data_IF_403302553322
#
_entry.id   IF_403302553322
#
_cell.length_a   1.000
_cell.length_b   1.000
_cell.length_c   1.000
_cell.angle_alpha   90.00
_cell.angle_beta   90.00
_cell.angle_gamma   90.00
#
_symmetry.space_group_name_H-M   'P 1'
#
loop_
_entity.id
_entity.type
_entity.pdbx_description
1 polymer ?
#
# COMPACT_ATOMS: atom_id res chain seq x y z
N UNK A 1 4.03 4.51 -18.51
CA UNK A 1 3.23 4.42 -17.33
C UNK A 1 2.03 4.55 -17.50
N UNK A 2 0.83 3.49 -16.83
CA UNK A 2 -0.31 3.59 -17.33
C UNK A 2 -0.50 3.65 -15.64
N UNK A 3 -1.53 4.88 -15.60
CA UNK A 3 -2.51 4.61 -14.11
C UNK A 3 -3.62 4.29 -14.43
N UNK A 4 -4.80 3.28 -13.55
CA UNK A 4 -6.12 3.46 -13.55
C UNK A 4 -6.26 3.63 -12.17
N UNK A 5 -7.55 5.00 -12.25
CA UNK A 5 -7.04 5.55 -10.95
C UNK A 5 -9.37 5.84 -10.51
N UNK A 6 -9.92 5.41 -9.83
CA UNK A 6 -11.05 5.67 -9.36
C UNK A 6 -11.24 7.15 -8.07
N UNK A 7 -11.93 7.47 -7.98
CA UNK A 7 -12.23 8.70 -6.97
C UNK A 7 -12.33 7.71 -5.43
N UNK A 8 -11.23 8.20 -4.53
CA UNK A 8 -11.38 7.16 -3.11
C UNK A 8 -12.55 7.87 -2.37
N UNK A 9 -13.54 6.48 -2.28
CA UNK A 9 -14.92 6.82 -1.77
C UNK A 9 -14.55 7.77 -0.12
N UNK A 10 -15.49 8.64 0.09
CA UNK A 10 -15.81 8.88 1.43
C UNK A 10 -16.67 8.19 2.29
N UNK A 11 -16.40 7.61 3.76
CA UNK A 11 -17.44 6.89 4.36
C UNK A 11 -18.09 7.60 4.69
N UNK A 12 -19.62 6.72 4.62
CA UNK A 12 -20.65 7.55 5.51
C UNK A 12 -20.79 7.64 6.88
N UNK A 13 -21.84 7.94 7.48
CA UNK A 13 -21.85 7.63 9.04
C UNK A 13 -22.15 6.16 9.60
N UNK A 14 -20.92 5.15 10.48
CA UNK A 14 -21.20 4.14 10.49
C UNK A 14 -20.68 3.05 9.81
N UNK A 15 -19.82 3.93 8.73
CA UNK A 15 -18.71 3.13 7.64
C UNK A 15 -17.09 3.18 8.06
N UNK A 16 -16.09 2.25 7.61
CA UNK A 16 -15.17 2.80 8.06
C UNK A 16 -14.61 2.42 6.46
N UNK A 17 -13.40 3.21 6.21
CA UNK A 17 -12.95 2.91 4.90
C UNK A 17 -11.41 2.06 5.46
N UNK A 18 -11.48 0.84 4.48
CA UNK A 18 -10.26 -0.06 4.78
C UNK A 18 -9.64 0.19 3.36
N UNK A 19 -8.73 -0.23 3.17
CA UNK A 19 -7.40 0.17 2.61
C UNK A 19 -5.90 -1.32 2.36
N UNK A 20 -5.99 -1.49 0.97
CA UNK A 20 -5.50 -2.46 0.72
C UNK A 20 -4.25 -2.56 -0.26
N UNK A 21 -2.89 -2.50 0.03
CA UNK A 21 -1.54 -2.52 -0.75
C UNK A 21 -1.05 -3.47 -1.02
N UNK A 22 -1.18 -3.80 -2.56
CA UNK A 22 -0.52 -4.92 -2.80
C UNK A 22 0.23 -4.66 -4.11
N UNK A 23 1.96 -4.84 -3.95
CA UNK A 23 3.04 -4.34 -5.26
C UNK A 23 3.36 -5.61 -5.45
N UNK A 24 3.28 -6.35 -6.71
CA UNK A 24 3.91 -6.74 -7.87
C UNK A 24 5.71 -6.72 -8.05
N UNK A 25 6.48 -8.07 -7.58
CA UNK A 25 7.90 -8.09 -7.99
C UNK A 25 7.93 -8.72 -8.82
N UNK A 26 9.49 -8.05 -9.55
CA UNK A 26 10.44 -9.69 -10.43
C UNK A 26 10.56 -10.83 -8.98
N UNK A 27 10.54 -11.79 -9.77
CA UNK A 27 11.24 -12.81 -9.11
C UNK A 27 12.40 -13.15 -9.08
N UNK A 28 13.22 -12.69 -8.50
CA UNK A 28 14.76 -12.87 -8.54
C UNK A 28 15.45 -13.68 -7.23
N UNK A 29 15.46 -14.97 -7.60
CA UNK A 29 15.58 -15.38 -6.15
C UNK A 29 17.27 -15.94 -6.21
N UNK A 30 17.75 -15.47 -7.45
CA UNK A 30 19.40 -15.75 -6.98
C UNK A 30 20.23 -14.41 -6.14
N UNK A 31 19.74 -13.33 -6.52
CA UNK A 31 20.13 -12.04 -5.65
C UNK A 31 19.47 -11.79 -4.13
N UNK A 32 20.12 -11.44 -3.57
CA UNK A 32 19.61 -10.94 -2.33
C UNK A 32 19.05 -9.55 -2.82
N UNK A 33 17.63 -8.87 -2.65
CA UNK A 33 16.97 -7.59 -2.57
C UNK A 33 17.11 -7.53 -4.65
N UNK A 34 17.21 -8.55 -5.17
CA UNK A 34 17.30 -8.39 -6.68
C UNK A 34 16.00 -8.07 -6.94
N UNK A 35 14.54 -8.42 -6.35
CA UNK A 35 13.28 -8.17 -6.95
C UNK A 35 13.09 -6.76 -6.87
N UNK A 36 12.95 -6.63 -8.48
CA UNK A 36 11.96 -5.20 -8.51
C UNK A 36 10.73 -4.99 -8.45
N UNK A 37 10.10 -3.93 -7.65
CA UNK A 37 8.52 -3.80 -8.24
C UNK A 37 8.44 -3.11 -9.54
N UNK A 38 7.33 -3.86 -10.16
CA UNK A 38 6.85 -3.22 -11.31
C UNK A 38 5.13 -3.04 -11.84
N UNK A 39 4.61 -3.44 -10.62
CA UNK A 39 2.68 -3.09 -10.44
C UNK A 39 2.87 -2.81 -8.58
N UNK A 40 1.68 -1.80 -8.66
CA UNK A 40 1.15 -1.87 -6.98
C UNK A 40 0.09 -1.21 -7.23
N UNK A 41 -1.21 -1.92 -6.56
CA UNK A 41 -2.43 -1.01 -6.86
C UNK A 41 -2.60 -0.93 -4.99
N UNK A 42 -3.41 0.17 -4.93
CA UNK A 42 -4.26 0.21 -4.12
C UNK A 42 -5.23 0.03 -3.54
N UNK A 43 -6.44 -0.72 -2.60
CA UNK A 43 -7.43 -0.72 -3.00
C UNK A 43 -8.29 -0.34 -1.82
N UNK A 44 -9.47 0.61 -2.11
CA UNK A 44 -9.99 1.41 -0.42
C UNK A 44 -11.34 0.49 -0.75
N UNK A 45 -12.20 -0.16 0.75
CA UNK A 45 -13.47 -0.61 0.85
C UNK A 45 -14.07 0.13 1.30
N UNK A 46 -15.07 0.61 1.96
CA UNK A 46 -16.13 0.95 2.66
C UNK A 46 -16.78 0.16 3.41
N UNK A 47 -16.74 -0.22 4.32
CA UNK A 47 -17.23 -1.76 5.48
C UNK A 47 -17.90 -1.02 6.59
N UNK A 48 -19.29 -1.39 6.72
CA UNK A 48 -20.33 -1.29 7.72
C UNK A 48 -19.32 -1.62 9.29
N UNK A 49 -19.94 -0.61 9.52
CA UNK A 49 -18.90 -1.15 11.46
C UNK A 49 -19.98 -2.46 11.83
N UNK A 50 -21.04 -2.38 11.16
CA UNK A 50 -22.32 -3.24 12.22
C UNK A 50 -21.58 -4.60 11.20
N UNK A 51 -21.68 -6.20 12.09
CA UNK A 51 -21.04 -7.12 11.34
C UNK A 51 -22.17 -7.98 10.72
N UNK A 52 -21.53 -8.54 9.48
CA UNK A 52 -22.39 -9.77 8.28
C UNK A 52 -23.46 -8.41 7.80
N UNK A 53 -23.14 -7.26 7.31
CA UNK A 53 -23.45 -6.14 6.46
C UNK A 53 -21.95 -6.55 5.16
N UNK A 54 -22.73 -6.42 3.33
CA UNK A 54 -21.73 -5.87 2.92
C UNK A 54 -21.11 -5.05 2.20
N UNK A 55 -19.96 -4.60 2.34
CA UNK A 55 -19.39 -3.63 2.03
C UNK A 55 -20.36 -2.79 0.73
N UNK A 56 -20.05 -1.61 1.07
CA UNK A 56 -20.79 -0.49 -0.02
C UNK A 56 -20.18 0.18 -1.14
N UNK A 57 -19.18 0.21 -0.93
CA UNK A 57 -18.67 1.03 -1.99
C UNK A 57 -16.99 0.56 -2.27
N UNK A 58 -16.51 0.57 -3.28
CA UNK A 58 -14.79 0.71 -3.61
C UNK A 58 -14.62 1.35 -4.56
N UNK A 59 -13.03 1.22 -4.47
CA UNK A 59 -11.75 2.33 -5.10
C UNK A 59 -10.90 1.61 -5.37
N UNK A 60 -10.38 1.83 -6.55
CA UNK A 60 -8.58 0.89 -6.49
C UNK A 60 -7.77 2.19 -7.68
N UNK A 61 -6.68 2.30 -7.07
CA UNK A 61 -5.80 2.87 -7.65
C UNK A 61 -4.45 1.69 -8.50
N UNK A 62 -4.03 1.55 -9.48
CA UNK A 62 -3.05 0.41 -10.01
C UNK A 62 -2.23 1.39 -10.93
N UNK A 63 -0.64 1.19 -10.58
CA UNK A 63 -0.20 1.79 -11.38
C UNK A 63 0.99 0.44 -12.06
N UNK A 64 1.41 0.34 -13.50
CA UNK A 64 2.56 -0.04 -13.86
C UNK A 64 3.58 0.70 -13.91
N UNK A 65 5.12 0.54 -13.79
CA UNK A 65 5.63 1.00 -14.07
C UNK A 65 7.07 0.42 -14.65
N UNK A 66 7.17 0.92 -15.69
CA UNK A 66 8.58 0.54 -16.73
C UNK A 66 9.85 0.82 -16.24
N UNK A 67 10.19 1.54 -15.01
CA UNK A 67 11.57 2.19 -14.56
C UNK A 67 11.69 2.43 -13.88
N UNK A 68 13.48 2.17 -13.06
CA UNK A 68 13.55 1.72 -11.45
C UNK A 68 13.50 3.21 -10.45
N UNK A 69 13.95 4.29 -11.31
CA UNK A 69 13.83 5.66 -10.30
C UNK A 69 12.14 6.26 -10.73
N UNK A 70 11.13 5.88 -11.37
CA UNK A 70 9.89 5.99 -11.15
C UNK A 70 8.69 5.44 -9.77
N UNK A 71 9.16 4.19 -9.76
CA UNK A 71 8.60 3.20 -9.15
C UNK A 71 8.22 3.32 -7.66
N UNK A 72 9.52 3.89 -6.79
CA UNK A 72 9.51 4.30 -5.50
C UNK A 72 8.58 5.55 -5.17
N UNK A 73 9.02 6.98 -5.66
CA UNK A 73 8.13 8.22 -5.46
C UNK A 73 6.76 7.70 -5.89
N UNK A 74 6.52 6.66 -6.47
CA UNK A 74 4.40 6.58 -7.02
C UNK A 74 4.54 5.61 -5.55
N UNK A 75 4.97 4.64 -5.21
CA UNK A 75 4.82 4.03 -4.20
C UNK A 75 4.47 4.76 -2.51
N UNK A 76 5.60 5.35 -2.47
CA UNK A 76 5.40 6.48 -1.47
C UNK A 76 4.49 7.44 -1.48
N UNK A 77 4.36 8.08 -2.13
CA UNK A 77 3.00 8.42 -2.45
C UNK A 77 1.90 8.03 -2.18
N UNK A 78 1.49 6.37 -2.61
CA UNK A 78 0.45 5.74 -2.85
C UNK A 78 0.17 5.51 -1.23
N UNK A 79 1.49 4.83 -0.54
CA UNK A 79 1.40 4.80 1.31
C UNK A 79 0.91 5.90 1.81
N UNK A 80 1.45 7.22 1.34
CA UNK A 80 0.83 8.20 2.26
C UNK A 80 -0.57 8.55 1.88
N UNK A 81 -1.26 8.58 0.82
CA UNK A 81 -2.21 8.80 0.66
C UNK A 81 -3.42 7.60 1.49
N UNK A 82 -2.73 6.62 1.20
CA UNK A 82 -3.32 5.01 2.15
C UNK A 82 -3.45 5.45 3.62
N UNK A 83 -2.57 6.05 4.03
CA UNK A 83 -2.22 6.12 5.38
C UNK A 83 -2.69 7.48 5.78
N UNK A 84 -2.96 8.57 5.35
CA UNK A 84 -3.91 9.55 5.39
C UNK A 84 -5.77 9.40 5.66
N UNK A 85 -5.87 8.47 4.37
CA UNK A 85 -7.19 8.39 4.45
C UNK A 85 -8.08 7.23 4.81
N UNK A 86 -7.41 6.24 4.90
CA UNK A 86 -7.53 4.90 5.70
C UNK A 86 -7.92 5.02 7.15
N UNK A 87 -9.06 4.12 7.66
CA UNK A 87 -9.33 3.91 8.86
C UNK A 87 -8.60 2.67 9.24
N UNK A 88 -8.84 1.71 8.31
CA UNK A 88 -8.06 0.36 8.55
C UNK A 88 -7.14 0.02 7.32
N UNK A 89 -6.27 -0.59 7.84
CA UNK A 89 -5.21 -1.03 6.59
C UNK A 89 -5.47 -2.23 7.14
N UNK A 90 -5.08 -3.21 5.62
CA UNK A 90 -5.49 -4.77 5.31
C UNK A 90 -4.43 -5.35 4.52
N UNK A 91 -3.99 -6.00 4.91
CA UNK A 91 -3.36 -6.69 3.26
C UNK A 91 -2.71 -7.89 3.47
N UNK A 92 -2.58 -9.40 2.51
CA UNK A 92 -1.68 -10.16 2.45
C UNK A 92 -0.40 -10.15 1.80
N UNK A 93 0.46 -9.98 3.28
CA UNK A 93 2.04 -9.60 3.37
C UNK A 93 2.55 -8.26 2.84
N UNK A 94 1.06 -7.51 3.72
CA UNK A 94 1.36 -5.72 3.94
C UNK A 94 2.65 -5.43 4.40
N UNK A 95 2.97 -6.40 5.63
CA UNK A 95 4.40 -5.98 6.25
C UNK A 95 5.94 -5.80 5.47
N UNK A 96 5.95 -6.97 4.86
CA UNK A 96 7.04 -7.12 3.66
C UNK A 96 6.91 -5.79 2.70
N UNK A 97 6.03 -5.49 2.32
CA UNK A 97 5.51 -4.68 0.96
C UNK A 97 5.94 -3.17 1.40
N UNK A 98 5.67 -2.99 3.10
CA UNK A 98 6.17 -1.77 3.43
C UNK A 98 7.55 -1.67 4.22
N UNK A 99 8.05 -3.03 4.44
CA UNK A 99 9.52 -3.27 5.15
C UNK A 99 10.19 -2.28 3.41
N UNK A 100 9.97 -2.79 2.30
CA UNK A 100 11.01 -1.95 1.55
C UNK A 100 11.09 -0.63 1.04
N UNK A 101 9.35 -0.13 1.10
CA UNK A 101 9.43 1.65 1.65
C UNK A 101 10.56 1.89 2.54
N UNK A 102 10.59 1.32 3.48
CA UNK A 102 11.42 1.56 5.01
C UNK A 102 12.79 1.56 4.63
N UNK A 103 13.13 0.45 4.25
CA UNK A 103 14.93 0.09 4.70
C UNK A 103 16.02 0.79 3.46
N UNK A 104 15.13 1.23 2.13
CA UNK A 104 15.54 2.28 1.46
C UNK A 104 15.62 3.71 1.68
N UNK A 105 14.50 4.25 2.07
CA UNK A 105 14.88 5.60 3.07
C UNK A 105 16.10 5.77 4.31
N UNK A 106 16.80 4.63 4.64
CA UNK A 106 17.35 5.34 5.73
C UNK A 106 18.88 3.93 6.31
N UNK A 107 18.44 3.08 4.93
CA UNK A 107 19.66 2.09 5.12
C UNK A 107 19.24 0.48 5.88
N UNK A 108 20.46 -0.44 6.01
CA UNK A 108 19.35 -1.50 6.74
C UNK A 108 19.67 -1.45 7.89
N UNK A 109 18.14 -1.99 8.73
CA UNK A 109 18.43 -1.65 10.14
C UNK A 109 19.37 -2.26 10.90
N UNK A 110 19.60 -1.17 12.00
CA UNK A 110 20.61 -2.05 12.89
C UNK A 110 19.69 -2.47 13.79
N UNK A 111 20.45 -3.91 13.75
CA UNK A 111 19.74 -4.97 15.12
C UNK A 111 18.75 -4.26 15.98
N UNK A 112 17.84 -4.59 15.77
CA UNK A 112 16.63 -5.02 17.46
C UNK A 112 15.22 -3.58 17.19
N UNK A 113 14.23 -4.56 17.32
CA UNK A 113 13.34 -3.23 17.84
C UNK A 113 11.82 -2.70 16.59
N UNK A 114 11.12 -2.96 16.64
CA UNK A 114 9.92 -2.56 16.12
C UNK A 114 9.59 -1.40 14.92
N UNK A 115 9.03 -1.81 14.26
CA UNK A 115 8.43 -0.58 13.25
C UNK A 115 7.55 0.24 14.02
N UNK A 116 8.14 1.87 14.26
CA UNK A 116 7.57 2.66 14.99
C UNK A 116 6.64 3.78 13.45
N UNK A 117 5.49 3.46 12.78
CA UNK A 117 4.93 4.80 12.12
C UNK A 117 4.66 5.88 13.08
N UNK A 118 5.67 6.49 12.80
CA UNK A 118 5.65 8.37 12.99
C UNK A 118 4.05 8.69 12.87
N UNK A 119 3.09 8.85 13.62
CA UNK A 119 2.02 9.70 13.27
C UNK A 119 2.24 11.16 13.45
N UNK A 120 1.98 12.33 12.81
CA UNK A 120 2.15 13.79 13.23
C UNK A 120 0.50 14.07 13.41
#
# INVERSE_FOLDING_TARGET
>A
MITHRTPTPVPGAGHLLAASLDVEWTKNYRVSNGNVPFCWSITWLTIPRTPGASPAEFAYHALYVSGPGQTQDLIDAAIADMLDTADLVIGHQLCSDLRISWVRKRGPPRRSGWIQLATS
#
